data_IF_727283053879
#
_entry.id   IF_727283053879
#
_cell.length_a   1.000
_cell.length_b   1.000
_cell.length_c   1.000
_cell.angle_alpha   90.00
_cell.angle_beta   90.00
_cell.angle_gamma   90.00
#
_symmetry.space_group_name_H-M   'P 1'
#
loop_
_entity.id
_entity.type
_entity.pdbx_description
1 polymer ?
#
# COMPACT_ATOMS: atom_id res chain seq x y z
N UNK A 1 5.49 13.77 14.27
CA UNK A 1 4.92 12.88 14.63
C UNK A 1 5.73 11.43 14.99
N UNK A 2 5.34 11.05 16.31
CA UNK A 2 5.99 10.25 17.63
C UNK A 2 6.01 8.51 16.36
N UNK A 3 6.68 7.94 16.33
CA UNK A 3 7.09 6.96 15.64
C UNK A 3 5.90 5.68 15.78
N UNK A 4 5.24 5.63 16.90
CA UNK A 4 4.37 4.39 17.60
C UNK A 4 3.11 4.72 17.20
N UNK A 5 2.39 5.49 16.24
CA UNK A 5 1.23 5.74 15.65
C UNK A 5 1.01 4.80 14.84
N UNK A 6 0.23 3.49 15.00
CA UNK A 6 -0.25 2.52 13.83
C UNK A 6 -0.63 3.19 12.31
N UNK A 7 -0.32 2.81 11.35
CA UNK A 7 -0.51 3.20 10.25
C UNK A 7 -2.04 3.60 9.75
N UNK A 8 -2.99 2.49 10.49
CA UNK A 8 -4.32 1.93 10.41
C UNK A 8 -5.01 3.26 11.02
N UNK A 9 -4.60 4.05 11.99
CA UNK A 9 -5.18 5.03 12.22
C UNK A 9 -4.61 6.31 11.59
N UNK A 10 -4.05 6.49 10.82
CA UNK A 10 -3.54 7.51 10.13
C UNK A 10 -4.63 6.86 8.01
N UNK A 11 -5.04 6.49 8.28
CA UNK A 11 -6.06 6.20 6.99
C UNK A 11 -6.79 7.06 6.68
N UNK A 12 -7.91 7.28 7.46
CA UNK A 12 -8.57 8.34 7.55
C UNK A 12 -8.03 9.36 6.55
N UNK A 13 -6.51 9.99 6.92
CA UNK A 13 -6.09 11.88 6.55
C UNK A 13 -5.62 10.54 5.13
N UNK A 14 -5.55 9.86 4.51
CA UNK A 14 -5.02 9.17 3.24
C UNK A 14 -5.98 9.61 2.51
N UNK A 15 -7.69 9.04 2.52
CA UNK A 15 -8.22 8.90 1.63
C UNK A 15 -8.66 10.62 1.77
N UNK A 16 -9.19 11.07 -0.03
CA UNK A 16 -9.96 12.19 -0.52
C UNK A 16 -11.30 12.35 -0.19
N UNK A 17 -12.17 11.42 -0.24
CA UNK A 17 -13.24 10.80 0.55
C UNK A 17 -14.07 10.68 -1.01
N UNK A 18 -13.43 10.37 -2.32
CA UNK A 18 -13.94 10.10 -3.57
C UNK A 18 -13.92 8.68 -3.61
N UNK A 19 -13.54 7.76 -3.18
CA UNK A 19 -12.88 6.57 -3.07
C UNK A 19 -14.00 5.45 -2.90
N UNK A 20 -14.23 4.77 -3.84
CA UNK A 20 -15.10 3.45 -3.88
C UNK A 20 -14.41 2.95 -3.36
N UNK A 21 -13.34 2.21 -3.39
CA UNK A 21 -12.19 0.90 -3.36
C UNK A 21 -11.07 1.33 -3.05
N UNK A 22 -10.52 0.81 -1.74
CA UNK A 22 -9.28 1.32 -1.08
C UNK A 22 -8.70 -0.42 -0.85
N UNK A 23 -6.90 -0.31 -1.30
CA UNK A 23 -6.28 -1.30 -1.38
C UNK A 23 -5.25 -1.45 0.01
N UNK A 24 -5.24 -2.49 0.96
CA UNK A 24 -4.23 -2.08 1.55
C UNK A 24 -3.42 -3.76 1.72
N UNK A 25 -2.41 -3.35 2.75
CA UNK A 25 -1.63 -4.30 2.89
C UNK A 25 -2.20 -4.99 4.45
N UNK A 26 -1.57 -6.13 5.05
CA UNK A 26 -2.18 -6.61 6.00
C UNK A 26 -1.79 -5.81 7.82
N UNK A 27 -1.29 -4.92 7.44
CA UNK A 27 -1.03 -3.76 8.61
C UNK A 27 -2.13 -3.40 8.64
N UNK A 28 -3.29 -2.76 7.64
CA UNK A 28 -4.11 -1.92 7.57
C UNK A 28 -5.66 -2.73 8.16
N UNK A 29 -5.27 -3.97 8.83
CA UNK A 29 -6.56 -5.40 9.03
C UNK A 29 -7.42 -4.01 10.35
N UNK A 30 -8.56 -4.01 10.29
CA UNK A 30 -9.34 -3.61 10.61
C UNK A 30 -9.88 -2.14 10.57
N UNK A 31 -9.22 -1.77 9.65
CA UNK A 31 -9.04 -0.13 9.18
C UNK A 31 -10.63 0.41 8.75
N UNK A 32 -11.42 -0.59 8.31
CA UNK A 32 -12.83 -0.57 8.12
C UNK A 32 -13.92 0.11 9.46
N UNK A 33 -13.23 -0.78 10.42
CA UNK A 33 -14.24 -0.48 11.97
C UNK A 33 -14.03 1.10 12.77
N UNK A 34 -12.78 1.50 12.07
CA UNK A 34 -11.97 3.10 13.21
C UNK A 34 -13.30 3.81 12.85
N UNK A 35 -13.12 4.50 13.92
CA UNK A 35 -14.07 5.86 14.05
C UNK A 35 -14.06 7.11 12.84
N UNK A 36 -13.13 7.36 12.45
CA UNK A 36 -12.68 8.04 10.94
C UNK A 36 -13.47 7.63 9.87
N UNK A 37 -13.47 6.53 9.25
CA UNK A 37 -14.06 5.65 8.41
C UNK A 37 -14.88 4.80 8.35
N UNK A 38 -15.68 4.65 9.73
CA UNK A 38 -16.85 3.58 10.05
C UNK A 38 -18.08 4.02 9.17
N UNK A 39 -18.13 5.27 8.96
CA UNK A 39 -19.19 6.19 8.20
C UNK A 39 -19.04 6.09 6.32
N UNK A 40 -17.61 5.61 6.35
CA UNK A 40 -17.19 5.67 4.88
C UNK A 40 -17.77 4.65 3.97
N UNK A 41 -18.28 5.12 2.95
CA UNK A 41 -18.77 3.89 1.56
C UNK A 41 -17.58 3.46 0.99
N UNK A 42 -16.56 3.67 1.41
CA UNK A 42 -15.23 3.10 0.74
C UNK A 42 -15.06 1.77 1.35
N UNK A 43 -14.89 0.69 0.49
CA UNK A 43 -14.77 -0.65 0.19
C UNK A 43 -13.34 -0.88 0.17
N UNK A 44 -12.82 -2.10 1.48
CA UNK A 44 -11.44 -2.03 2.08
C UNK A 44 -11.07 -3.49 1.49
N UNK A 45 -10.00 -3.83 0.61
CA UNK A 45 -9.50 -4.82 0.43
C UNK A 45 -8.01 -5.18 0.67
N UNK A 46 -7.87 -5.81 1.70
CA UNK A 46 -6.68 -5.79 2.81
C UNK A 46 -6.33 -7.04 2.85
N UNK A 47 -4.53 -6.96 2.46
CA UNK A 47 -4.05 -8.34 2.37
C UNK A 47 -4.38 -9.55 3.37
N UNK A 48 -4.45 -10.58 3.41
CA UNK A 48 -4.56 -11.84 4.57
C UNK A 48 -3.02 -12.14 5.26
N UNK A 49 -3.10 -11.83 6.54
CA UNK A 49 -1.88 -12.15 7.45
C UNK A 49 -1.47 -13.20 6.63
N UNK A 50 0.17 -13.42 6.75
CA UNK A 50 0.97 -14.39 5.75
C UNK A 50 0.39 -16.28 6.90
N UNK A 51 0.41 -15.75 8.34
CA UNK A 51 -0.29 -17.05 9.25
C UNK A 51 -1.49 -17.38 8.65
N UNK A 52 -2.41 -16.81 8.49
CA UNK A 52 -3.66 -16.98 8.17
C UNK A 52 -3.69 -17.89 6.65
N UNK A 53 -2.69 -17.63 5.33
CA UNK A 53 -2.61 -17.56 4.23
C UNK A 53 -2.26 -19.04 4.51
N UNK A 54 -1.33 -19.05 5.36
CA UNK A 54 -0.52 -20.97 5.18
C UNK A 54 -0.93 -21.36 5.97
N UNK A 55 -2.15 -21.38 6.34
CA UNK A 55 -3.20 -22.31 6.95
C UNK A 55 -4.37 -22.75 5.89
N UNK A 56 -4.17 -22.00 4.99
CA UNK A 56 -5.39 -22.59 3.94
C UNK A 56 -4.70 -23.82 3.04
N UNK A 57 -5.57 -25.05 3.60
CA UNK A 57 -5.34 -26.47 2.74
C UNK A 57 -5.72 -25.96 1.00
N UNK A 58 -4.92 -26.09 0.29
CA UNK A 58 -5.02 -26.42 -0.97
C UNK A 58 -5.98 -26.91 -1.45
N UNK A 59 -6.35 -28.44 -1.00
CA UNK A 59 -7.73 -29.10 -1.43
C UNK A 59 -8.87 -28.96 -1.19
N UNK A 60 -9.07 -27.81 -0.35
CA UNK A 60 -10.57 -27.23 -0.33
C UNK A 60 -10.60 -25.92 -1.59
N UNK A 61 -11.95 -26.23 -1.99
CA UNK A 61 -12.01 -25.12 -3.40
C UNK A 61 -12.35 -23.63 -3.37
N UNK A 62 -13.05 -23.43 -1.41
CA UNK A 62 -12.68 -22.38 -1.06
C UNK A 62 -11.28 -21.94 -0.80
N UNK A 63 -11.05 -22.76 -0.08
CA UNK A 63 -9.32 -21.92 -0.04
C UNK A 63 -8.78 -21.51 -1.22
N UNK A 64 -8.71 -22.51 -2.16
CA UNK A 64 -7.91 -22.13 -3.81
C UNK A 64 -8.60 -21.09 -4.04
N UNK A 65 -10.21 -20.23 -3.83
CA UNK A 65 -10.58 -19.45 -4.35
C UNK A 65 -9.86 -18.13 -3.32
N UNK A 66 -9.75 -18.23 -1.99
CA UNK A 66 -9.00 -17.12 -1.21
C UNK A 66 -7.85 -17.08 -1.33
N UNK A 67 -7.22 -17.88 -1.94
CA UNK A 67 -5.91 -17.61 -2.50
C UNK A 67 -5.91 -16.64 -3.77
N UNK A 68 -6.59 -16.99 -5.13
CA UNK A 68 -6.43 -16.66 -5.88
C UNK A 68 -6.77 -15.07 -5.73
N UNK A 69 -8.28 -14.86 -4.80
CA UNK A 69 -8.29 -13.12 -4.44
C UNK A 69 -6.74 -12.86 -3.67
N UNK A 70 -6.40 -13.15 -3.06
CA UNK A 70 -5.04 -12.99 -2.23
C UNK A 70 -3.99 -12.38 -3.53
N UNK A 71 -3.63 -13.46 -4.54
CA UNK A 71 -3.10 -13.15 -5.34
C UNK A 71 -3.66 -12.08 -6.46
N UNK A 72 -4.79 -11.42 -6.63
CA UNK A 72 -5.36 -10.30 -7.24
C UNK A 72 -5.28 -9.35 -6.26
N UNK A 73 -5.42 -9.13 -4.75
CA UNK A 73 -4.78 -8.20 -4.15
C UNK A 73 -3.31 -7.46 -4.49
N UNK A 74 -2.16 -8.73 -4.55
CA UNK A 74 -1.58 -8.42 -4.28
C UNK A 74 -0.27 -7.97 -6.12
N UNK A 75 -1.34 -8.41 -6.79
CA UNK A 75 -1.16 -7.75 -7.86
C UNK A 75 -1.34 -6.56 -8.38
N UNK A 76 -2.60 -5.81 -7.52
CA UNK A 76 -3.05 -4.33 -7.77
C UNK A 76 -1.94 -3.61 -7.13
N UNK A 77 -1.35 -4.54 -5.73
CA UNK A 77 -0.63 -3.26 -4.77
C UNK A 77 0.58 -3.64 -5.27
N UNK A 78 1.28 -4.49 -6.47
CA UNK A 78 2.65 -4.38 -6.98
C UNK A 78 2.69 -3.22 -8.36
N UNK A 79 0.85 -2.99 -8.79
CA UNK A 79 1.17 -1.38 -9.26
C UNK A 79 2.25 -0.26 -9.12
N UNK A 80 1.81 -0.10 -7.63
CA UNK A 80 2.09 1.27 -6.78
C UNK A 80 3.30 0.56 -6.48
N UNK A 81 3.57 -0.36 -5.80
CA UNK A 81 4.71 -0.86 -5.15
C UNK A 81 6.29 -0.69 -6.59
N UNK A 82 5.90 -1.26 -7.70
CA UNK A 82 6.88 -0.71 -8.82
C UNK A 82 7.71 0.26 -8.70
N UNK A 83 6.89 1.23 -8.68
CA UNK A 83 7.29 3.33 -8.87
C UNK A 83 8.36 3.62 -8.15
N UNK A 84 7.91 2.64 -6.43
CA UNK A 84 8.82 2.93 -5.17
C UNK A 84 9.91 1.87 -5.48
N UNK A 85 9.85 0.71 -6.33
CA UNK A 85 11.19 0.26 -6.04
C UNK A 85 12.54 0.77 -6.40
N UNK A 86 11.53 1.60 -8.51
CA UNK A 86 12.60 1.95 -9.23
C UNK A 86 13.50 3.07 -8.26
N UNK A 87 12.84 3.84 -7.51
CA UNK A 87 13.28 5.39 -6.62
C UNK A 87 13.82 4.90 -5.60
N UNK A 88 13.49 3.58 -4.90
CA UNK A 88 14.79 2.81 -3.88
C UNK A 88 16.06 2.53 -4.18
N UNK A 89 15.82 1.60 -5.58
CA UNK A 89 16.68 0.70 -6.06
C UNK A 89 17.39 1.49 -7.29
N UNK A 90 17.04 1.58 -7.90
CA UNK A 90 17.37 2.31 -9.47
C UNK A 90 18.36 3.92 -9.12
N UNK A 91 17.41 4.27 -8.14
CA UNK A 91 17.76 6.11 -8.05
C UNK A 91 18.71 6.23 -6.54
N UNK A 92 18.61 4.98 -6.02
CA UNK A 92 19.35 5.05 -4.36
C UNK A 92 18.14 5.45 -3.07
N UNK A 93 17.26 6.38 -3.70
CA UNK A 93 16.41 6.86 -2.34
C UNK A 93 15.75 5.73 -1.59
N UNK A 94 16.64 4.96 -0.73
CA UNK A 94 16.70 3.95 0.57
C UNK A 94 16.27 4.71 1.54
N UNK A 95 16.82 6.06 1.68
CA UNK A 95 16.83 6.53 3.47
C UNK A 95 16.17 7.92 3.12
N UNK A 96 15.51 8.19 4.25
CA UNK A 96 14.38 9.19 4.34
C UNK A 96 15.67 10.05 5.36
N UNK A 97 15.48 11.57 4.71
CA UNK A 97 16.54 12.58 5.83
C UNK A 97 15.50 13.39 6.30
N UNK A 98 15.68 13.34 7.60
CA UNK A 98 14.49 14.51 8.42
C UNK A 98 14.30 15.80 8.36
N UNK A 99 16.60 16.23 8.03
CA UNK A 99 16.34 18.03 7.74
C UNK A 99 16.64 18.13 6.27
N UNK A 100 15.65 19.64 6.14
CA UNK A 100 15.35 19.81 4.44
C UNK A 100 14.03 18.98 4.26
N UNK A 101 12.82 19.03 4.89
CA UNK A 101 11.56 18.66 4.52
C UNK A 101 11.56 18.67 3.27
N UNK A 102 11.23 20.32 2.96
CA UNK A 102 11.02 21.17 1.87
C UNK A 102 11.56 20.31 0.44
N UNK A 103 12.52 20.05 0.88
CA UNK A 103 14.17 20.11 -0.01
C UNK A 103 14.00 18.21 -0.10
N UNK A 104 13.49 17.72 0.69
CA UNK A 104 13.09 16.49 0.23
C UNK A 104 12.10 15.75 -0.50
N UNK A 105 10.82 16.55 -0.22
CA UNK A 105 9.71 16.57 -0.91
C UNK A 105 9.92 16.84 -2.31
N UNK A 106 10.48 18.12 -2.63
CA UNK A 106 11.08 18.16 -4.08
C UNK A 106 11.96 17.35 -4.79
N UNK A 107 12.53 16.41 -4.19
CA UNK A 107 13.54 15.91 -4.40
C UNK A 107 12.33 14.40 -5.05
N UNK A 108 12.04 14.03 -3.86
CA UNK A 108 11.24 12.79 -4.10
C UNK A 108 10.35 12.71 -5.31
N UNK A 109 9.30 13.89 -5.39
CA UNK A 109 8.52 14.65 -6.61
C UNK A 109 9.26 14.47 -7.75
N UNK A 110 10.87 14.83 -7.85
CA UNK A 110 11.26 14.74 -9.45
C UNK A 110 11.83 13.64 -9.29
N UNK A 111 12.17 12.58 -8.22
CA UNK A 111 12.47 11.23 -8.72
C UNK A 111 11.07 10.63 -9.32
N UNK A 112 9.77 11.16 -8.95
CA UNK A 112 8.87 9.60 -9.14
C UNK A 112 8.27 10.57 -10.96
N UNK A 113 8.82 11.40 -11.42
CA UNK A 113 8.91 12.53 -12.54
C UNK A 113 10.05 11.23 -13.43
N UNK A 114 11.10 11.49 -12.88
CA UNK A 114 12.22 10.69 -13.74
C UNK A 114 11.39 9.16 -13.92
N UNK A 115 10.85 8.50 -12.55
CA UNK A 115 10.58 7.06 -12.71
C UNK A 115 9.47 6.54 -13.87
N UNK A 116 8.61 7.46 -14.28
CA UNK A 116 7.83 7.45 -15.47
C UNK A 116 8.39 7.64 -16.84
N UNK A 117 9.45 8.12 -17.08
CA UNK A 117 10.28 8.10 -18.44
C UNK A 117 11.52 6.92 -17.49
N UNK A 118 11.59 6.04 -16.92
CA UNK A 118 12.66 5.45 -16.90
C UNK A 118 12.07 4.15 -16.95
N UNK A 119 10.74 4.62 -16.54
CA UNK A 119 9.24 2.89 -17.06
C UNK A 119 9.25 2.76 -18.59
N UNK A 120 9.10 3.75 -18.99
CA UNK A 120 9.03 4.29 -20.51
C UNK A 120 10.28 3.51 -21.31
N UNK A 121 11.28 3.82 -21.19
CA UNK A 121 12.25 3.74 -22.06
C UNK A 121 12.82 1.87 -22.21
N UNK A 122 12.29 1.96 -23.64
CA UNK A 122 12.78 0.42 -24.39
C UNK A 122 14.35 0.19 -24.27
#
# INVERSE_FOLDING_TARGET
TAANVNDVTQAARLLHGQESDAWGDAGYQGVDKREGLAHSKTRWHVAMRPGKRKALDPERELHQLYEKVERLKASVRAKVEHPFRVVKQQFGYAKVRYRGLAKNTARLTMLFAMSNLWMVRR
#
